data_IF_086050765941
#
_entry.id   IF_086050765941
#
_cell.length_a   1.000
_cell.length_b   1.000
_cell.length_c   1.000
_cell.angle_alpha   90.00
_cell.angle_beta   90.00
_cell.angle_gamma   90.00
#
_symmetry.space_group_name_H-M   'P 1'
#
loop_
_entity.id
_entity.type
_entity.pdbx_description
1 polymer ?
#
# COMPACT_ATOMS: atom_id res chain seq x y z
N UNK A 1 32.89 11.36 9.21
CA UNK A 1 32.34 10.89 10.35
C UNK A 1 33.46 9.59 11.20
N UNK A 2 33.79 8.32 10.15
CA UNK A 2 34.44 7.67 10.51
C UNK A 2 35.95 8.51 11.67
N UNK A 3 36.29 9.34 11.21
CA UNK A 3 37.28 10.19 12.05
C UNK A 3 36.78 11.02 13.19
N UNK A 4 35.46 11.25 13.68
CA UNK A 4 34.98 11.37 14.25
C UNK A 4 34.48 10.92 15.34
N UNK A 5 34.36 9.53 14.90
CA UNK A 5 34.17 8.03 16.10
C UNK A 5 35.16 7.71 16.40
N UNK A 6 36.47 7.69 16.16
CA UNK A 6 37.73 7.00 16.39
C UNK A 6 38.07 8.60 17.36
N UNK A 7 38.13 9.54 17.18
CA UNK A 7 38.10 10.81 18.12
C UNK A 7 37.77 10.22 19.43
N UNK A 8 36.23 10.39 19.66
CA UNK A 8 35.41 10.84 20.15
C UNK A 8 35.78 9.37 21.59
N UNK A 9 35.98 8.06 20.76
CA UNK A 9 36.51 6.49 21.41
C UNK A 9 37.65 6.85 21.74
N UNK A 10 38.67 7.17 21.16
CA UNK A 10 40.06 7.71 21.97
C UNK A 10 40.15 8.79 23.10
N UNK A 11 38.82 9.57 23.31
CA UNK A 11 39.02 10.43 24.50
C UNK A 11 37.66 10.17 25.67
N UNK A 12 37.25 8.96 25.04
CA UNK A 12 36.33 8.59 26.51
C UNK A 12 36.72 6.58 26.83
N UNK A 13 37.02 6.24 28.03
CA UNK A 13 37.16 4.98 28.13
C UNK A 13 36.43 4.38 28.23
N UNK A 14 34.97 4.59 29.11
CA UNK A 14 33.47 4.02 29.43
C UNK A 14 32.35 4.11 28.36
N UNK A 15 32.59 4.96 27.30
CA UNK A 15 31.74 5.64 26.69
C UNK A 15 31.79 5.27 24.91
N UNK A 16 31.93 4.81 23.98
CA UNK A 16 32.00 4.68 22.71
C UNK A 16 30.53 4.15 21.78
N UNK A 17 31.25 5.37 20.28
CA UNK A 17 30.87 5.53 19.59
C UNK A 17 31.06 4.60 18.41
N UNK A 18 29.80 3.63 18.03
CA UNK A 18 29.63 2.82 16.39
C UNK A 18 29.32 3.72 15.49
N UNK A 19 29.48 3.33 13.97
CA UNK A 19 28.91 3.51 12.78
C UNK A 19 29.20 2.47 12.19
N UNK A 20 28.01 2.22 11.47
CA UNK A 20 27.94 1.05 10.73
C UNK A 20 26.76 1.71 9.06
N UNK A 21 26.99 0.69 8.39
CA UNK A 21 26.70 1.08 7.09
C UNK A 21 25.87 -0.26 6.19
N UNK A 22 24.89 -0.66 6.49
CA UNK A 22 24.46 -2.11 5.57
C UNK A 22 23.38 -1.70 4.64
N UNK A 23 24.07 -2.14 3.16
CA UNK A 23 22.50 -2.36 2.24
C UNK A 23 21.83 -3.56 2.39
N UNK A 24 20.81 -3.35 1.79
CA UNK A 24 19.55 -4.26 2.02
C UNK A 24 18.63 -4.45 0.03
N UNK A 25 18.53 -5.82 -0.11
CA UNK A 25 18.05 -5.92 -1.20
C UNK A 25 16.58 -6.96 -0.73
N UNK A 26 15.59 -6.47 -0.78
CA UNK A 26 14.20 -7.21 -0.84
C UNK A 26 13.00 -7.58 -1.44
N UNK A 27 13.13 -8.72 -2.18
CA UNK A 27 12.04 -9.35 -3.43
C UNK A 27 10.56 -9.18 -2.83
N UNK A 28 9.79 -8.53 -3.83
CA UNK A 28 8.24 -8.00 -3.50
C UNK A 28 7.52 -8.91 -3.87
N UNK A 29 6.78 -9.76 -3.52
CA UNK A 29 5.84 -10.87 -4.31
C UNK A 29 5.44 -11.76 -2.86
N UNK A 30 5.02 -12.36 -3.31
CA UNK A 30 4.11 -13.81 -2.09
C UNK A 30 5.12 -14.96 -3.36
N UNK A 31 5.49 -15.35 -2.64
CA UNK A 31 6.60 -16.66 -3.13
C UNK A 31 5.64 -17.67 -4.11
N UNK A 32 4.14 -18.07 -3.37
CA UNK A 32 3.27 -18.55 -4.20
C UNK A 32 2.55 -17.79 -5.11
N UNK A 33 2.80 -18.42 -6.59
CA UNK A 33 2.56 -17.52 -7.77
C UNK A 33 0.82 -17.03 -7.86
N UNK A 34 -0.42 -17.70 -7.43
CA UNK A 34 -1.70 -17.69 -7.44
C UNK A 34 -1.88 -16.77 -5.98
N UNK A 35 -1.05 -16.56 -5.12
CA UNK A 35 -1.33 -15.22 -4.19
C UNK A 35 -0.73 -13.85 -4.54
N UNK A 36 -0.51 -14.19 -5.96
CA UNK A 36 0.15 -12.08 -6.64
C UNK A 36 -1.46 -11.99 -7.14
N UNK A 37 -2.77 -12.27 -6.73
CA UNK A 37 -3.88 -11.89 -6.96
C UNK A 37 -4.84 -10.75 -6.46
N UNK A 38 -4.91 -9.45 -6.95
CA UNK A 38 -6.18 -9.08 -6.11
C UNK A 38 -7.82 -8.47 -6.65
N UNK A 39 -8.55 -8.54 -5.66
CA UNK A 39 -10.00 -7.63 -6.85
C UNK A 39 -10.72 -6.47 -6.20
N UNK A 40 -11.20 -5.89 -6.82
CA UNK A 40 -11.91 -4.63 -6.40
C UNK A 40 -13.49 -4.83 -7.11
N UNK A 41 -14.05 -3.69 -6.54
CA UNK A 41 -15.55 -3.46 -6.64
C UNK A 41 -15.65 -1.74 -6.62
N UNK A 42 -15.92 -1.43 -7.79
CA UNK A 42 -16.04 -0.24 -7.91
C UNK A 42 -17.84 0.60 -7.67
N UNK A 43 -18.53 1.13 -7.29
CA UNK A 43 -19.73 1.86 -7.43
C UNK A 43 -19.38 3.61 -7.87
N UNK A 44 -20.32 3.47 -9.05
CA UNK A 44 -20.35 5.18 -8.80
C UNK A 44 -22.37 5.70 -8.90
N UNK A 45 -22.37 6.14 -7.89
CA UNK A 45 -23.67 6.13 -7.89
C UNK A 45 -24.08 8.10 -8.81
N UNK A 46 -25.47 7.96 -8.77
CA UNK A 46 -26.19 9.00 -9.26
C UNK A 46 -25.84 10.22 -9.06
N UNK A 47 -25.06 10.30 -7.77
CA UNK A 47 -24.66 12.00 -7.45
C UNK A 47 -23.66 12.06 -7.70
N UNK A 48 -22.61 11.35 -8.37
CA UNK A 48 -21.60 11.34 -8.69
C UNK A 48 -20.14 10.88 -7.89
N UNK A 49 -20.62 10.36 -6.44
CA UNK A 49 -19.45 9.62 -5.66
C UNK A 49 -19.40 8.03 -5.93
N UNK A 50 -18.30 7.91 -5.27
CA UNK A 50 -17.57 6.53 -5.90
C UNK A 50 -17.04 5.76 -4.54
N UNK A 51 -17.84 4.98 -4.45
CA UNK A 51 -17.56 3.73 -2.91
C UNK A 51 -16.48 2.46 -3.87
N UNK A 52 -15.75 2.57 -3.06
CA UNK A 52 -14.70 1.40 -3.71
C UNK A 52 -14.27 0.34 -2.89
N UNK A 53 -14.91 -1.08 -2.44
CA UNK A 53 -14.49 -1.87 -1.73
C UNK A 53 -13.12 -2.91 -2.92
N UNK A 54 -12.22 -3.54 -2.04
CA UNK A 54 -11.26 -4.08 -2.23
C UNK A 54 -10.84 -5.16 -1.12
N UNK A 55 -9.78 -6.09 -1.73
CA UNK A 55 -9.89 -7.18 -0.76
C UNK A 55 -8.70 -7.11 0.36
N UNK A 56 -8.15 -6.08 0.43
CA UNK A 56 -6.64 -5.47 1.67
C UNK A 56 -7.53 -4.62 2.46
N UNK A 57 -6.72 -5.17 3.75
CA UNK A 57 -7.37 -4.55 5.29
C UNK A 57 -6.75 -3.77 5.59
N UNK A 58 -7.06 -2.60 5.93
CA UNK A 58 -6.32 -1.24 6.59
C UNK A 58 -5.95 -2.04 8.00
N UNK A 59 -4.67 -1.51 8.08
CA UNK A 59 -3.64 -2.16 9.61
C UNK A 59 -2.91 -0.76 10.09
N UNK A 60 -2.64 0.40 9.72
CA UNK A 60 -2.20 1.71 9.71
C UNK A 60 -1.15 2.39 8.76
N UNK A 61 -1.52 1.23 7.92
CA UNK A 61 -0.04 1.32 6.70
C UNK A 61 -0.78 2.07 5.54
N UNK A 62 -2.00 2.89 5.65
CA UNK A 62 -2.75 3.32 4.80
C UNK A 62 -3.11 2.81 3.20
N UNK A 63 -3.57 1.49 3.19
CA UNK A 63 -3.88 0.83 2.34
C UNK A 63 -5.15 1.63 1.64
N UNK A 64 -6.54 2.07 2.54
CA UNK A 64 -7.06 2.58 2.06
C UNK A 64 -7.03 4.15 1.35
N UNK A 65 -6.11 5.01 2.07
CA UNK A 65 -5.64 5.80 1.40
C UNK A 65 -5.41 5.93 0.36
N UNK A 66 -3.88 5.43 0.24
CA UNK A 66 -3.86 4.86 -1.01
C UNK A 66 -4.83 4.39 -2.35
N UNK A 67 -5.67 3.56 -1.92
CA UNK A 67 -7.03 3.45 -2.81
C UNK A 67 -7.61 4.37 -3.30
N UNK A 68 -8.31 5.27 -2.68
CA UNK A 68 -8.84 6.35 -2.71
C UNK A 68 -8.29 7.17 -3.42
N UNK A 69 -7.09 7.46 -3.32
CA UNK A 69 -5.67 8.35 -4.39
C UNK A 69 -5.73 7.73 -5.59
N UNK A 70 -6.06 6.62 -5.93
CA UNK A 70 -5.57 5.46 -7.35
C UNK A 70 -7.13 5.81 -7.78
N UNK A 71 -8.53 5.61 -6.99
CA UNK A 71 -9.62 6.12 -7.67
C UNK A 71 -9.95 7.63 -8.14
N UNK A 72 -9.26 8.42 -6.91
CA UNK A 72 -9.72 9.81 -7.63
C UNK A 72 -9.18 10.44 -8.60
N UNK A 73 -7.47 9.63 -9.00
CA UNK A 73 -7.06 10.23 -9.86
C UNK A 73 -7.06 9.32 -11.42
N UNK A 74 -8.05 7.95 -11.35
CA UNK A 74 -8.30 7.65 -12.27
C UNK A 74 -9.78 8.08 -13.04
N UNK A 75 -11.02 8.59 -11.93
CA UNK A 75 -11.84 9.23 -12.21
C UNK A 75 -11.60 10.79 -13.01
N UNK A 76 -10.39 11.33 -11.95
CA UNK A 76 -10.15 13.00 -12.43
C UNK A 76 -10.98 13.74 -11.74
N UNK A 77 -11.77 13.19 -10.34
CA UNK A 77 -12.44 13.88 -9.44
C UNK A 77 -11.51 14.31 -7.92
N UNK A 78 -12.09 15.05 -6.67
CA UNK A 78 -11.61 15.00 -5.35
C UNK A 78 -11.69 13.88 -4.87
N UNK A 79 -10.55 14.20 -4.01
CA UNK A 79 -10.59 12.63 -2.90
C UNK A 79 -11.69 12.26 -1.97
N UNK A 80 -11.93 13.62 -1.89
CA UNK A 80 -13.49 13.86 -0.88
C UNK A 80 -14.54 12.54 -1.29
N UNK A 81 -14.84 13.07 -2.78
CA UNK A 81 -15.81 12.00 -3.51
C UNK A 81 -15.63 10.84 -3.70
N UNK A 82 -13.96 10.25 -3.04
CA UNK A 82 -14.17 8.90 -3.25
C UNK A 82 -14.25 8.00 -1.97
N UNK A 83 -15.16 7.18 -1.56
CA UNK A 83 -15.09 6.45 -0.54
C UNK A 83 -14.61 5.40 -0.24
N UNK A 84 -13.74 4.61 0.46
CA UNK A 84 -13.30 2.97 0.79
C UNK A 84 -13.96 2.50 1.83
N UNK A 85 -15.29 1.51 1.66
CA UNK A 85 -15.38 0.94 2.29
C UNK A 85 -14.43 -0.47 3.63
N UNK A 86 -14.95 -0.31 4.58
CA UNK A 86 -14.82 -2.35 5.51
C UNK A 86 -14.23 -3.28 4.13
N UNK A 87 -13.15 -4.22 4.28
CA UNK A 87 -12.88 -5.47 3.86
C UNK A 87 -14.20 -6.39 3.80
N UNK A 88 -15.04 -6.79 2.90
CA UNK A 88 -15.69 -8.14 3.33
C UNK A 88 -15.82 -8.90 2.03
N UNK A 89 -15.58 -9.76 2.68
CA UNK A 89 -16.27 -11.47 1.65
C UNK A 89 -17.40 -11.37 0.64
N UNK A 90 -18.22 -10.75 0.81
CA UNK A 90 -19.48 -10.54 0.41
C UNK A 90 -19.22 -9.68 -0.88
N UNK A 91 -18.48 -8.52 -1.05
CA UNK A 91 -18.11 -7.71 -1.94
C UNK A 91 -17.15 -8.19 -2.87
N UNK A 92 -15.87 -8.89 -2.38
CA UNK A 92 -14.68 -9.42 -2.83
C UNK A 92 -14.55 -10.59 -2.37
N UNK A 93 -14.72 -11.68 -3.26
CA UNK A 93 -14.09 -13.13 -2.98
C UNK A 93 -13.14 -13.53 -3.28
N UNK A 94 -12.86 -14.53 -2.39
CA UNK A 94 -11.32 -15.52 -2.52
C UNK A 94 -10.01 -13.77 -2.77
N UNK A 95 -9.78 -13.27 -1.60
CA UNK A 95 -9.05 -12.29 -1.20
C UNK A 95 -8.02 -13.13 -0.52
N UNK A 96 -6.55 -12.53 -0.90
CA UNK A 96 -5.31 -12.75 -0.23
C UNK A 96 -5.07 -12.01 0.75
N UNK A 97 -4.30 -12.65 1.96
CA UNK A 97 -4.10 -11.86 2.78
C UNK A 97 -3.29 -10.47 2.54
N UNK A 98 -3.51 -9.67 3.54
CA UNK A 98 -2.82 -8.40 3.90
C UNK A 98 -0.94 -8.42 3.74
N UNK A 99 -0.09 -8.67 3.32
CA UNK A 99 1.10 -9.15 3.35
C UNK A 99 1.85 -9.34 2.29
N UNK A 100 3.40 -9.64 2.46
CA UNK A 100 4.12 -9.71 1.04
C UNK A 100 4.25 -8.10 0.70
N UNK A 101 3.93 -7.23 1.57
CA UNK A 101 4.39 -5.65 0.78
C UNK A 101 3.83 -5.76 -0.27
N UNK A 102 2.74 -6.11 -0.98
CA UNK A 102 1.75 -6.04 -2.03
C UNK A 102 0.54 -5.49 -2.10
N UNK A 103 0.39 -5.15 -1.09
CA UNK A 103 -1.32 -4.67 -0.91
C UNK A 103 -1.77 -3.71 -2.11
N UNK A 104 -0.77 -2.94 -1.60
CA UNK A 104 -1.30 -1.64 -2.35
C UNK A 104 -1.13 -1.39 -4.15
N UNK A 105 0.17 -2.47 -3.87
CA UNK A 105 0.42 -2.76 -6.02
C UNK A 105 -0.76 -3.62 -6.35
N UNK A 106 -1.32 -5.07 -5.63
CA UNK A 106 -2.43 -5.51 -6.14
C UNK A 106 -3.70 -4.66 -6.33
N UNK A 107 -4.17 -4.02 -4.91
CA UNK A 107 -5.55 -3.43 -4.99
C UNK A 107 -5.68 -2.27 -5.58
N UNK A 108 -4.62 -1.52 -5.29
CA UNK A 108 -4.58 -0.37 -5.80
C UNK A 108 -4.65 -0.78 -7.83
N UNK A 109 -3.92 -1.07 -8.48
CA UNK A 109 -4.12 -2.24 -9.94
C UNK A 109 -5.30 -2.49 -9.72
N UNK A 110 -6.11 -3.42 -9.00
CA UNK A 110 -7.54 -4.10 -8.99
C UNK A 110 -8.39 -2.76 -9.46
N UNK A 111 -8.25 -1.81 -8.53
CA UNK A 111 -8.77 -0.37 -8.15
C UNK A 111 -9.13 0.27 -9.51
N UNK A 112 -7.61 0.29 -10.17
CA UNK A 112 -7.82 1.39 -11.71
C UNK A 112 -8.27 0.37 -12.53
N UNK A 113 -7.72 -1.11 -12.68
CA UNK A 113 -8.95 -1.76 -13.99
C UNK A 113 -10.23 -1.71 -13.71
N UNK A 114 -10.80 -1.48 -12.83
CA UNK A 114 -12.49 -1.44 -12.57
C UNK A 114 -12.52 -0.16 -12.67
N UNK A 115 -11.86 1.34 -12.27
CA UNK A 115 -11.95 2.56 -12.93
C UNK A 115 -12.00 2.41 -14.51
N UNK A 116 -10.96 2.19 -15.18
CA UNK A 116 -10.85 2.10 -16.22
C UNK A 116 -12.30 0.94 -17.03
N UNK A 117 -12.59 0.40 -16.48
CA UNK A 117 -13.65 -0.57 -16.96
C UNK A 117 -15.38 0.36 -17.12
N UNK A 118 -15.00 1.44 -15.98
CA UNK A 118 -16.66 2.24 -16.12
C UNK A 118 -16.42 3.68 -17.11
N UNK A 119 -14.92 4.02 -17.15
CA UNK A 119 -15.16 4.90 -18.33
C UNK A 119 -14.95 4.49 -19.91
N UNK A 120 -14.75 3.37 -20.13
CA UNK A 120 -14.65 2.73 -21.30
C UNK A 120 -16.08 2.91 -22.01
#
# INVERSE_FOLDING_TARGET
>A
LNAQVKEFNSKNKWLKRGLCLLPTKFGIAFTAKFMNQGGALVHVYTDGTVLVSHGGTEMGQGLHTKVCQVAAQAFGIPIDDVYVNDSSTDKVANTIPTAASMSTDMYGMATLDACRQILA
#
